data_IF_356954893766
#
_entry.id   IF_356954893766
#
_cell.length_a   1.000
_cell.length_b   1.000
_cell.length_c   1.000
_cell.angle_alpha   90.00
_cell.angle_beta   90.00
_cell.angle_gamma   90.00
#
_symmetry.space_group_name_H-M   'P 1'
#
loop_
_entity.id
_entity.type
_entity.pdbx_description
1 polymer ?
#
# COMPACT_ATOMS: atom_id res chain seq x y z
N UNK A 1 -15.25 -13.12 20.29
CA UNK A 1 -13.74 -12.73 20.75
C UNK A 1 -14.18 -10.90 20.31
N UNK A 2 -13.19 -9.98 20.95
CA UNK A 2 -12.85 -9.27 20.46
C UNK A 2 -12.09 -8.57 20.69
N UNK A 3 -11.22 -8.02 19.07
CA UNK A 3 -9.68 -7.66 19.11
C UNK A 3 -9.69 -6.13 19.26
N UNK A 4 -8.54 -6.11 20.33
CA UNK A 4 -8.04 -4.68 20.77
C UNK A 4 -6.59 -4.91 20.85
N UNK A 5 -6.03 -3.51 19.39
CA UNK A 5 -4.54 -3.65 19.42
C UNK A 5 -3.68 -2.72 20.60
N UNK A 6 -2.63 -3.59 21.03
CA UNK A 6 -1.96 -2.90 22.33
C UNK A 6 -1.12 -1.64 21.23
N UNK A 7 -1.23 -0.55 21.28
CA UNK A 7 -0.52 0.42 20.93
C UNK A 7 1.21 0.84 21.50
N UNK A 8 1.23 -0.30 22.28
CA UNK A 8 2.62 0.15 23.03
C UNK A 8 3.67 -0.52 22.45
N UNK A 9 3.26 -1.63 21.41
CA UNK A 9 3.86 -2.41 20.49
C UNK A 9 3.85 -2.02 19.27
N UNK A 10 3.22 -1.04 19.14
CA UNK A 10 3.74 -0.11 17.50
C UNK A 10 5.21 0.63 17.71
N UNK A 11 5.82 0.13 16.95
CA UNK A 11 7.00 0.81 16.37
C UNK A 11 7.76 1.38 15.29
N UNK A 12 8.35 2.64 15.15
CA UNK A 12 8.86 3.07 13.75
C UNK A 12 9.89 2.25 13.56
N UNK A 13 10.04 1.11 12.38
CA UNK A 13 11.64 0.08 12.46
C UNK A 13 12.24 0.51 11.13
N UNK A 14 13.26 0.51 11.00
CA UNK A 14 14.71 0.70 9.69
C UNK A 14 14.14 0.00 9.05
N UNK A 15 14.03 -0.27 7.47
CA UNK A 15 13.81 -0.74 6.81
C UNK A 15 14.74 -1.94 6.40
N UNK A 16 15.93 -2.04 7.48
CA UNK A 16 16.95 -3.18 7.52
C UNK A 16 15.99 -4.38 8.40
N UNK A 17 15.43 -3.93 9.10
CA UNK A 17 14.46 -5.21 10.05
C UNK A 17 13.56 -5.97 9.29
N UNK A 18 13.00 -4.95 8.22
CA UNK A 18 12.06 -5.96 7.25
C UNK A 18 12.80 -7.20 6.94
N UNK A 19 14.46 -7.29 6.18
CA UNK A 19 15.02 -8.00 5.41
C UNK A 19 15.04 -8.85 6.49
N UNK A 20 15.53 -8.76 8.03
CA UNK A 20 15.65 -9.43 8.67
C UNK A 20 14.88 -10.52 9.37
N UNK A 21 13.56 -9.73 9.13
CA UNK A 21 12.04 -11.20 9.43
C UNK A 21 11.57 -11.61 8.55
N UNK A 22 11.90 -11.22 7.53
CA UNK A 22 11.30 -11.99 6.05
C UNK A 22 12.09 -12.94 5.01
N UNK A 23 13.67 -12.46 5.45
CA UNK A 23 14.44 -12.80 4.49
C UNK A 23 14.87 -12.13 3.24
N UNK A 24 13.95 -11.65 2.40
CA UNK A 24 13.16 -10.62 1.41
C UNK A 24 12.10 -9.77 1.76
N UNK A 25 12.67 -8.65 1.53
CA UNK A 25 11.62 -7.52 1.59
C UNK A 25 9.95 -8.14 1.27
N UNK A 26 9.77 -9.13 0.83
CA UNK A 26 8.36 -9.33 0.12
C UNK A 26 7.68 -10.01 0.75
N UNK A 27 6.81 -10.47 1.25
CA UNK A 27 6.12 -11.83 2.05
C UNK A 27 4.96 -11.63 2.04
N UNK A 28 3.76 -12.53 2.05
CA UNK A 28 2.58 -12.79 2.04
C UNK A 28 2.27 -13.11 3.93
N UNK A 29 1.98 -12.58 4.78
CA UNK A 29 2.18 -12.79 6.01
C UNK A 29 0.17 -13.03 6.53
N UNK A 30 0.68 -14.43 7.14
CA UNK A 30 -1.21 -14.68 7.24
C UNK A 30 -1.06 -15.25 8.86
N UNK A 31 -2.07 -14.54 9.05
CA UNK A 31 -2.08 -14.60 10.83
C UNK A 31 -3.38 -15.53 11.27
N UNK A 32 -3.60 -16.48 11.71
CA UNK A 32 -5.09 -17.34 12.18
C UNK A 32 -5.17 -17.05 14.13
N UNK A 33 -6.37 -16.77 14.45
CA UNK A 33 -6.81 -17.15 15.67
C UNK A 33 -7.85 -17.20 15.59
N UNK A 34 -8.36 -18.34 16.66
CA UNK A 34 -9.81 -18.95 16.91
C UNK A 34 -10.49 -19.04 14.89
N UNK A 35 -11.34 -18.26 14.79
CA UNK A 35 -12.06 -18.89 13.17
C UNK A 35 -11.48 -17.19 12.65
N UNK A 36 -10.97 -17.09 12.52
CA UNK A 36 -10.26 -15.14 11.81
C UNK A 36 -8.85 -15.60 11.32
N UNK A 37 -9.22 -15.17 10.23
CA UNK A 37 -8.15 -14.95 9.15
C UNK A 37 -7.28 -13.59 8.63
N UNK A 38 -6.22 -13.06 9.03
CA UNK A 38 -5.61 -12.00 8.74
C UNK A 38 -4.73 -12.40 7.48
N UNK A 39 -4.59 -12.06 6.10
CA UNK A 39 -3.70 -11.98 5.50
C UNK A 39 -3.36 -10.99 5.06
N UNK A 40 -1.72 -10.61 4.92
CA UNK A 40 -1.51 -9.45 5.24
C UNK A 40 -0.04 -9.03 3.74
N UNK A 41 -0.72 -8.82 2.66
CA UNK A 41 0.12 -8.40 1.43
C UNK A 41 1.58 -7.31 2.03
N UNK A 42 2.55 -7.76 2.32
CA UNK A 42 3.83 -6.91 2.32
C UNK A 42 4.56 -6.25 1.44
N UNK A 43 4.08 -4.84 0.40
CA UNK A 43 4.88 -5.35 -0.73
C UNK A 43 5.88 -3.94 -0.16
N UNK A 44 7.17 -3.92 -0.85
CA UNK A 44 8.20 -2.59 -1.30
C UNK A 44 7.85 -1.91 -2.66
N UNK A 45 6.71 -1.92 -3.48
CA UNK A 45 6.36 -0.95 -4.23
C UNK A 45 6.90 -1.65 -5.67
N UNK A 46 7.68 -2.91 -5.50
CA UNK A 46 7.99 -2.90 -6.81
C UNK A 46 6.87 -4.30 -7.84
N UNK A 47 6.37 -2.97 -8.18
CA UNK A 47 5.55 -3.07 -9.34
C UNK A 47 5.09 -4.51 -9.62
N UNK A 48 5.71 -5.40 -10.82
CA UNK A 48 5.65 -6.42 -10.80
C UNK A 48 5.26 -7.76 -9.90
N UNK A 49 6.13 -7.67 -8.78
CA UNK A 49 5.68 -8.57 -7.89
C UNK A 49 4.53 -8.19 -7.06
N UNK A 50 4.73 -7.11 -6.51
CA UNK A 50 3.40 -6.41 -5.84
C UNK A 50 1.63 -7.10 -6.89
N UNK A 51 1.79 -7.22 -8.19
CA UNK A 51 1.08 -7.61 -8.97
C UNK A 51 0.34 -8.87 -8.76
N UNK A 52 1.99 -9.79 -8.60
CA UNK A 52 1.50 -11.23 -9.06
C UNK A 52 1.28 -11.34 -7.36
N UNK A 53 1.57 -10.82 -6.01
CA UNK A 53 0.94 -11.19 -5.01
C UNK A 53 -0.64 -11.17 -4.82
N UNK A 54 -1.05 -9.88 -5.38
CA UNK A 54 -2.28 -9.32 -5.35
C UNK A 54 -3.15 -10.51 -6.30
N UNK A 55 -2.64 -10.90 -7.74
CA UNK A 55 -3.27 -11.81 -8.30
C UNK A 55 -3.40 -13.45 -7.37
N UNK A 56 -2.21 -13.90 -6.94
CA UNK A 56 -2.22 -15.24 -6.56
C UNK A 56 -3.04 -14.76 -4.85
N UNK A 57 -3.68 -14.18 -4.25
CA UNK A 57 -3.82 -13.99 -3.05
C UNK A 57 -5.48 -13.79 -3.67
N UNK A 58 -5.84 -13.48 -4.72
CA UNK A 58 -7.59 -13.24 -4.91
C UNK A 58 -7.91 -14.30 -6.15
N UNK A 59 -7.05 -14.85 -6.39
CA UNK A 59 -6.96 -15.98 -7.28
C UNK A 59 -8.09 -16.96 -6.37
N UNK A 60 -8.57 -17.90 -7.91
CA UNK A 60 -9.14 -18.62 -7.40
C UNK A 60 -8.97 -20.21 -6.71
N UNK A 61 -7.17 -20.15 -7.37
CA UNK A 61 -6.54 -21.52 -6.34
C UNK A 61 -5.96 -21.13 -4.82
N UNK A 62 -5.71 -19.44 -4.48
CA UNK A 62 -5.48 -19.48 -3.13
C UNK A 62 -6.25 -20.02 -2.36
N UNK A 63 -5.82 -20.86 -1.50
CA UNK A 63 -7.18 -21.70 -0.15
C UNK A 63 -7.51 -20.91 0.95
N UNK A 64 -6.77 -19.52 0.68
CA UNK A 64 -8.22 -18.31 1.78
C UNK A 64 -8.77 -16.97 0.59
N UNK A 65 -9.99 -17.36 1.07
CA UNK A 65 -10.74 -16.57 0.34
C UNK A 65 -11.62 -15.13 1.12
N UNK A 66 -10.91 -14.07 1.16
CA UNK A 66 -11.27 -12.85 1.76
C UNK A 66 -12.72 -12.40 1.79
N UNK A 67 -13.65 -12.07 2.91
CA UNK A 67 -14.59 -11.73 2.93
C UNK A 67 -14.41 -10.36 2.56
N UNK A 68 -13.36 -9.74 3.01
CA UNK A 68 -12.88 -8.66 2.53
C UNK A 68 -11.49 -7.95 2.32
N UNK A 69 -11.51 -6.76 1.44
CA UNK A 69 -10.30 -6.17 0.94
C UNK A 69 -10.43 -4.97 1.71
N UNK A 70 -9.28 -4.49 2.60
CA UNK A 70 -8.45 -3.67 2.88
C UNK A 70 -6.91 -2.80 2.12
N UNK A 71 -7.51 -2.02 1.62
CA UNK A 71 -6.46 -1.19 0.86
C UNK A 71 -6.40 0.41 1.62
N UNK A 72 -4.68 0.35 1.83
CA UNK A 72 -3.95 1.43 2.13
C UNK A 72 -4.12 2.68 1.18
N UNK A 73 -4.57 4.23 1.37
CA UNK A 73 -4.85 4.60 0.28
C UNK A 73 -3.44 5.67 -0.05
N UNK A 74 -2.16 5.38 -0.46
CA UNK A 74 -1.25 5.75 -1.07
C UNK A 74 -1.61 6.45 -2.43
N UNK A 75 -1.68 7.89 -3.03
CA UNK A 75 -1.96 8.17 -3.64
C UNK A 75 -3.16 8.05 -4.75
N UNK A 76 -4.48 8.10 -3.82
CA UNK A 76 -5.90 8.38 -4.62
C UNK A 76 -5.73 9.93 -4.30
N UNK A 77 -5.85 10.56 -5.08
CA UNK A 77 -5.57 11.95 -6.04
C UNK A 77 -4.76 12.58 -6.55
N UNK A 78 -3.67 11.62 -6.88
CA UNK A 78 -2.10 12.91 -7.56
C UNK A 78 -3.03 12.27 -8.78
N UNK A 79 -3.19 13.39 -9.84
CA UNK A 79 -2.74 13.64 -11.26
C UNK A 79 -1.92 12.42 -11.99
N UNK A 80 -2.53 11.39 -12.15
CA UNK A 80 -1.41 10.28 -12.62
C UNK A 80 -0.72 10.52 -13.96
N UNK A 81 0.68 10.88 -13.44
CA UNK A 81 1.78 11.62 -14.39
C UNK A 81 1.93 10.07 -15.03
N UNK A 82 1.91 10.06 -16.64
CA UNK A 82 2.07 8.91 -17.37
C UNK A 82 3.56 9.05 -17.19
N UNK A 83 4.21 8.13 -16.10
CA UNK A 83 5.67 7.59 -16.55
C UNK A 83 5.97 7.33 -17.67
N UNK A 84 7.44 7.27 -18.47
CA UNK A 84 7.34 6.90 -19.59
C UNK A 84 7.74 5.73 -19.85
N UNK A 85 7.69 5.05 -17.92
CA UNK A 85 7.78 3.29 -18.06
C UNK A 85 6.87 2.59 -17.86
N UNK A 86 5.33 3.40 -18.54
CA UNK A 86 4.20 2.21 -18.92
C UNK A 86 3.64 2.81 -17.36
N UNK A 87 2.18 1.88 -17.63
CA UNK A 87 1.23 2.31 -16.92
C UNK A 87 1.76 1.82 -15.09
N UNK A 88 1.83 2.75 -14.58
CA UNK A 88 2.26 2.35 -12.88
C UNK A 88 1.00 2.62 -12.40
N UNK A 89 0.04 1.65 -12.71
CA UNK A 89 -1.46 0.85 -12.18
C UNK A 89 -0.79 0.16 -10.89
N UNK A 90 -0.77 0.90 -9.53
CA UNK A 90 -0.41 0.63 -8.50
C UNK A 90 -1.42 -1.39 -8.60
N UNK A 91 -0.74 -1.78 -7.49
CA UNK A 91 -0.94 -3.03 -7.18
C UNK A 91 -2.61 -2.69 -6.26
N UNK A 92 -2.56 -1.77 -5.71
CA UNK A 92 -3.85 -1.31 -4.95
C UNK A 92 -4.83 -1.10 -5.50
N UNK A 93 -4.70 -0.22 -7.39
CA UNK A 93 -5.90 -0.21 -8.15
C UNK A 93 -6.45 -1.60 -8.71
N UNK A 94 -5.15 -2.35 -8.99
CA UNK A 94 -5.28 -3.85 -9.59
C UNK A 94 -6.13 -4.71 -8.71
N UNK A 95 -5.76 -4.63 -7.39
CA UNK A 95 -6.19 -5.29 -6.29
C UNK A 95 -7.70 -5.16 -6.20
N UNK A 96 -8.45 -3.45 -6.19
CA UNK A 96 -9.61 -2.90 -6.10
C UNK A 96 -10.22 -3.46 -7.18
N UNK A 97 -9.64 -3.43 -8.14
CA UNK A 97 -10.70 -4.56 -9.76
C UNK A 97 -10.85 -5.44 -9.52
N UNK A 98 -9.93 -6.48 -8.61
CA UNK A 98 -9.70 -8.03 -8.93
C UNK A 98 -10.90 -8.07 -8.25
N UNK A 99 -10.79 -7.39 -6.79
CA UNK A 99 -11.95 -7.46 -5.76
C UNK A 99 -13.33 -7.22 -6.13
N UNK A 100 -13.55 -6.14 -6.74
CA UNK A 100 -14.82 -5.53 -7.85
C UNK A 100 -15.25 -7.02 -8.26
N UNK A 101 -14.80 -7.71 -9.39
CA UNK A 101 -15.27 -8.32 -10.04
C UNK A 101 -15.69 -9.58 -9.55
N UNK A 102 -15.12 -10.07 -8.42
CA UNK A 102 -15.23 -11.19 -7.35
C UNK A 102 -16.30 -10.88 -6.44
N UNK A 103 -16.98 -9.46 -6.29
CA UNK A 103 -17.75 -8.76 -5.59
C UNK A 103 -17.24 -9.20 -4.00
N UNK A 104 -16.11 -8.94 -3.87
CA UNK A 104 -15.60 -8.89 -2.61
C UNK A 104 -15.82 -7.46 -1.73
N UNK A 105 -16.24 -6.96 -1.14
CA UNK A 105 -15.57 -5.38 -0.19
C UNK A 105 -14.56 -4.99 -0.14
N UNK A 106 -14.75 -3.67 -0.66
CA UNK A 106 -13.44 -3.02 -0.72
C UNK A 106 -13.58 -1.90 0.78
N UNK A 107 -12.58 -1.51 1.23
CA UNK A 107 -12.19 -0.32 2.17
C UNK A 107 -10.78 0.11 2.46
N UNK A 108 -11.07 1.99 2.05
CA UNK A 108 -9.43 2.02 2.65
C UNK A 108 -9.79 2.34 3.89
N UNK A 109 -8.50 1.94 4.47
CA UNK A 109 -7.95 1.91 5.81
C UNK A 109 -6.89 2.89 5.93
N UNK A 110 -6.27 3.70 5.22
CA UNK A 110 -5.85 4.83 5.70
C UNK A 110 -6.31 6.09 5.78
N UNK A 111 -5.59 6.99 6.19
CA UNK A 111 -5.91 8.53 6.47
C UNK A 111 -6.20 9.12 5.25
N UNK A 112 -7.20 10.10 5.35
CA UNK A 112 -6.95 10.66 3.77
C UNK A 112 -6.47 11.79 3.92
N UNK A 113 -6.11 12.42 2.58
CA UNK A 113 -4.86 13.75 2.57
C UNK A 113 -5.04 14.93 3.55
N UNK A 114 -6.60 15.20 3.92
CA UNK A 114 -7.28 16.06 4.57
C UNK A 114 -6.59 15.72 6.29
N UNK A 115 -6.97 14.77 6.20
CA UNK A 115 -6.50 14.17 7.73
C UNK A 115 -5.61 13.74 7.91
N UNK A 116 -4.20 13.62 6.97
CA UNK A 116 -2.88 13.61 6.81
C UNK A 116 -2.11 15.59 7.79
N UNK A 117 -2.74 16.03 6.58
CA UNK A 117 -2.58 17.78 7.10
C UNK A 117 -2.62 17.94 8.42
N UNK A 118 -3.65 17.76 9.06
CA UNK A 118 -4.95 17.68 10.23
C UNK A 118 -4.11 17.21 11.22
N UNK A 119 -3.48 16.07 11.27
CA UNK A 119 -2.80 15.56 11.99
C UNK A 119 -0.71 16.04 12.22
N UNK A 120 -0.45 16.01 11.17
CA UNK A 120 0.73 17.05 11.03
C UNK A 120 0.32 18.74 11.88
N UNK A 121 -0.55 19.24 11.34
CA UNK A 121 -0.57 20.65 11.81
C UNK A 121 -1.00 20.97 13.40
N UNK A 122 -2.05 19.48 13.52
CA UNK A 122 -1.78 19.62 15.11
C UNK A 122 -0.52 19.67 16.34
N UNK A 123 0.68 18.77 15.59
CA UNK A 123 1.67 18.67 16.07
C UNK A 123 2.90 19.48 16.06
N UNK A 124 3.08 20.12 14.62
CA UNK A 124 3.43 21.12 14.22
C UNK A 124 2.67 23.00 13.72
N UNK A 125 2.01 22.97 15.08
CA UNK A 125 1.41 23.90 14.22
C UNK A 125 1.91 25.47 13.60
N UNK A 126 3.38 25.82 14.21
CA UNK A 126 4.08 27.02 13.63
C UNK A 126 4.84 26.66 12.04
N UNK A 127 4.86 25.26 11.60
CA UNK A 127 5.35 25.44 10.21
C UNK A 127 4.37 25.08 9.04
N UNK A 128 3.30 25.89 9.15
CA UNK A 128 2.16 25.67 8.16
C UNK A 128 2.77 24.97 7.09
N UNK A 129 2.35 23.89 6.96
CA UNK A 129 2.16 22.46 5.88
C UNK A 129 1.51 22.89 5.06
N UNK A 130 2.05 22.93 4.11
CA UNK A 130 0.99 22.98 2.57
C UNK A 130 1.15 21.64 1.86
N UNK A 131 0.19 21.71 0.77
CA UNK A 131 0.11 20.43 0.48
C UNK A 131 1.28 19.66 -0.25
N UNK A 132 2.00 20.80 -1.04
CA UNK A 132 2.95 20.40 -1.76
C UNK A 132 4.01 19.47 -0.77
N UNK A 133 4.32 20.32 0.80
CA UNK A 133 5.30 19.46 1.54
C UNK A 133 4.80 18.25 2.40
N UNK A 134 3.04 17.93 2.36
CA UNK A 134 2.97 16.54 2.40
C UNK A 134 3.81 15.42 1.53
N UNK A 135 3.93 15.99 0.15
CA UNK A 135 4.65 14.93 -0.34
C UNK A 135 5.64 15.12 -0.26
N UNK A 136 6.86 16.05 0.08
CA UNK A 136 8.08 16.02 0.46
C UNK A 136 8.59 15.02 2.00
N UNK A 137 7.43 15.10 2.78
CA UNK A 137 7.00 14.39 3.73
C UNK A 137 7.07 13.00 3.59
N UNK A 138 6.36 12.60 2.65
CA UNK A 138 5.95 11.22 2.75
C UNK A 138 6.95 10.64 1.72
N UNK A 139 7.71 11.48 0.65
CA UNK A 139 8.65 10.66 -0.10
C UNK A 139 9.80 11.82 -0.67
N UNK A 140 10.40 12.01 0.40
CA UNK A 140 11.50 13.01 0.10
C UNK A 140 12.85 12.43 -0.93
N UNK A 141 13.72 13.12 -1.44
CA UNK A 141 14.94 12.74 -1.69
C UNK A 141 15.99 12.94 -0.61
N UNK A 142 16.03 13.82 -0.03
CA UNK A 142 16.51 14.13 1.39
C UNK A 142 16.27 15.11 2.85
N UNK A 143 15.61 14.21 3.43
CA UNK A 143 14.97 14.51 4.39
C UNK A 143 15.86 15.69 5.63
N UNK A 144 15.35 16.63 5.70
CA UNK A 144 15.67 17.42 6.77
C UNK A 144 15.30 16.68 8.33
N UNK A 145 16.32 17.01 9.20
CA UNK A 145 15.61 16.12 10.54
C UNK A 145 14.67 16.73 11.08
N UNK A 146 13.97 17.72 10.90
CA UNK A 146 12.62 18.42 11.11
C UNK A 146 11.20 17.52 9.96
N UNK A 147 12.01 17.33 8.85
CA UNK A 147 11.21 16.29 8.32
C UNK A 147 10.88 14.66 8.46
N UNK A 148 11.78 14.55 9.01
CA UNK A 148 11.86 12.90 9.10
C UNK A 148 11.19 12.78 10.56
N UNK A 149 11.28 13.84 11.45
CA UNK A 149 10.58 14.13 12.22
C UNK A 149 9.03 14.03 12.55
N UNK A 150 8.89 14.68 11.46
CA UNK A 150 7.58 14.69 10.55
C UNK A 150 7.17 13.78 10.28
N UNK A 151 7.69 13.19 9.22
CA UNK A 151 7.57 11.60 8.39
C UNK A 151 7.16 10.66 9.80
N UNK A 152 8.09 10.78 10.79
CA UNK A 152 7.83 9.70 11.35
C UNK A 152 6.57 9.59 12.43
N UNK A 153 6.39 10.76 13.37
CA UNK A 153 5.13 10.74 13.29
C UNK A 153 4.05 10.60 12.46
N UNK A 154 3.53 11.47 11.37
CA UNK A 154 2.42 10.83 10.65
C UNK A 154 2.47 9.47 10.30
N UNK A 155 3.30 8.85 10.04
CA UNK A 155 3.64 7.52 10.01
C UNK A 155 2.97 6.72 11.12
N UNK A 156 3.26 6.64 12.42
CA UNK A 156 2.72 6.23 13.44
C UNK A 156 1.37 6.11 13.44
N UNK A 157 0.75 8.19 13.16
CA UNK A 157 -0.87 8.20 13.31
C UNK A 157 -1.63 7.28 12.24
N UNK A 158 -0.96 7.19 10.73
CA UNK A 158 -1.54 6.23 9.92
C UNK A 158 -1.33 5.22 10.39
N UNK A 159 -0.51 4.12 10.93
CA UNK A 159 -0.34 3.23 11.45
C UNK A 159 -1.42 2.62 12.27
N UNK A 160 -1.58 3.23 13.61
CA UNK A 160 -2.76 3.60 14.52
C UNK A 160 -4.49 3.63 13.65
N UNK A 161 -4.69 4.20 12.95
CA UNK A 161 -5.56 4.29 11.96
C UNK A 161 -5.82 3.27 11.29
N UNK A 162 -4.88 2.67 10.40
CA UNK A 162 -4.69 1.38 9.88
C UNK A 162 -5.13 0.07 10.73
N UNK A 163 -3.98 -0.17 11.85
CA UNK A 163 -5.33 -1.06 13.32
C UNK A 163 -6.01 -0.92 13.43
N UNK A 164 -6.73 0.10 13.54
CA UNK A 164 -8.21 0.33 14.34
C UNK A 164 -9.12 -0.10 13.38
N UNK A 165 -9.06 0.34 11.78
CA UNK A 165 -9.67 -0.23 10.53
C UNK A 165 -9.70 -1.64 10.79
N UNK A 166 -8.46 -2.49 10.60
CA UNK A 166 -8.21 -3.94 10.86
C UNK A 166 -8.95 -4.67 11.67
N UNK A 167 -8.81 -3.89 12.87
CA UNK A 167 -9.40 -4.70 14.23
C UNK A 167 -11.14 -4.58 13.81
N UNK A 168 -11.63 -3.22 13.50
CA UNK A 168 -13.22 -3.42 13.73
C UNK A 168 -12.99 -4.32 12.45
N UNK A 169 -12.41 -4.34 11.27
CA UNK A 169 -13.02 -5.41 10.08
C UNK A 169 -12.66 -7.13 10.39
N UNK A 170 -11.54 -7.61 11.51
CA UNK A 170 -11.73 -8.51 11.92
C UNK A 170 -12.84 -9.00 13.21
N UNK A 171 -13.07 -8.01 13.67
CA UNK A 171 -14.52 -8.55 14.41
C UNK A 171 -15.63 -8.17 13.70
N UNK A 172 -15.68 -8.13 12.17
CA UNK A 172 -17.09 -8.02 11.27
C UNK A 172 -16.59 -9.22 10.70
N UNK A 173 -15.79 -9.45 9.80
CA UNK A 173 -15.45 -10.53 8.99
C UNK A 173 -14.41 -11.92 9.58
N UNK A 174 -14.63 -13.17 8.86
CA UNK A 174 -14.08 -14.13 9.30
C UNK A 174 -12.57 -14.77 8.60
N UNK A 175 -12.47 -13.89 6.61
CA UNK A 175 -11.10 -13.57 6.86
C UNK A 175 -10.75 -12.49 5.69
N UNK A 176 -10.05 -11.54 6.58
CA UNK A 176 -9.43 -10.42 6.31
C UNK A 176 -8.24 -10.30 5.42
N UNK A 177 -8.54 -9.35 3.80
CA UNK A 177 -6.93 -9.24 3.28
C UNK A 177 -6.69 -7.85 3.47
N UNK A 178 -5.52 -7.47 3.45
CA UNK A 178 -5.08 -6.35 3.98
C UNK A 178 -3.59 -5.85 2.81
N UNK A 179 -3.74 -4.61 2.12
CA UNK A 179 -2.92 -4.30 1.45
C UNK A 179 -2.16 -2.94 2.10
N UNK A 180 -1.32 -3.24 2.02
CA UNK A 180 -0.47 -1.74 2.92
C UNK A 180 1.18 -2.07 2.57
N UNK A 181 1.88 -0.74 2.61
CA UNK A 181 3.49 -1.21 2.09
C UNK A 181 4.32 -1.49 3.09
N UNK A 182 5.08 -2.37 3.05
CA UNK A 182 6.18 -2.74 3.43
C UNK A 182 6.52 -2.30 4.89
N UNK A 183 6.82 -1.01 5.28
CA UNK A 183 6.90 -0.73 6.03
C UNK A 183 5.61 -0.38 7.00
N UNK A 184 4.71 -0.16 6.51
CA UNK A 184 3.81 -0.16 7.63
C UNK A 184 3.46 -1.37 8.42
N UNK A 185 3.52 -2.75 7.73
CA UNK A 185 3.60 -3.94 7.85
C UNK A 185 4.54 -4.11 9.46
N UNK A 186 5.86 -3.99 8.96
CA UNK A 186 6.97 -3.82 10.09
C UNK A 186 6.45 -3.35 11.20
N UNK A 187 6.22 -2.36 10.81
CA UNK A 187 5.82 -0.94 12.56
C UNK A 187 4.76 -1.83 12.92
N UNK A 188 3.85 -2.24 12.82
CA UNK A 188 2.58 -3.03 13.24
C UNK A 188 2.28 -4.46 13.22
N UNK A 189 3.17 -4.91 13.13
CA UNK A 189 3.76 -6.58 13.04
C UNK A 189 3.53 -7.18 14.76
N UNK A 190 4.25 -6.34 15.18
CA UNK A 190 4.09 -7.23 16.80
C UNK A 190 2.88 -6.87 17.53
N UNK A 191 2.11 -5.49 16.98
CA UNK A 191 0.78 -5.29 17.63
C UNK A 191 -0.12 -6.62 17.01
N UNK A 192 0.08 -6.51 15.65
CA UNK A 192 -0.64 -8.02 14.84
C UNK A 192 -0.33 -9.37 15.81
N UNK A 193 0.88 -9.89 16.10
CA UNK A 193 1.49 -10.66 16.75
C UNK A 193 0.41 -11.07 17.88
N UNK A 194 0.53 -10.01 18.76
CA UNK A 194 -0.34 -9.92 20.12
C UNK A 194 -1.49 -10.22 19.68
N UNK A 195 -2.07 -9.54 19.01
CA UNK A 195 -3.97 -9.95 18.47
C UNK A 195 -3.75 -10.55 17.78
N UNK A 196 -3.12 -11.76 16.94
CA UNK A 196 -3.27 -12.82 16.37
C UNK A 196 -2.90 -14.24 16.17
N UNK A 197 -1.10 -14.07 16.91
CA UNK A 197 -0.63 -14.78 17.25
C UNK A 197 0.38 -14.78 16.35
N UNK A 198 1.80 -15.66 16.08
CA UNK A 198 2.71 -15.75 14.88
C UNK A 198 1.95 -15.91 13.58
N UNK A 199 2.43 -15.59 12.27
CA UNK A 199 2.29 -15.44 11.13
C UNK A 199 3.16 -16.90 10.42
N UNK A 200 2.07 -17.39 9.79
CA UNK A 200 2.87 -18.17 8.38
C UNK A 200 3.28 -17.27 7.28
N UNK A 201 4.78 -17.36 6.72
CA UNK A 201 5.07 -16.62 5.87
C UNK A 201 4.76 -17.46 4.12
N UNK A 202 4.64 -16.61 3.49
CA UNK A 202 4.63 -16.99 1.39
C UNK A 202 5.70 -16.02 1.34
N UNK A 203 7.19 -16.55 1.09
CA UNK A 203 8.33 -15.81 0.06
C UNK A 203 8.72 -16.43 -0.66
N UNK A 204 7.92 -17.18 -1.14
CA UNK A 204 7.97 -17.20 -3.09
C UNK A 204 6.70 -17.41 -3.48
N UNK A 205 6.79 -16.00 -4.48
CA UNK A 205 5.65 -15.67 -4.65
C UNK A 205 5.59 -15.94 -6.46
N UNK A 206 4.97 -16.64 -7.20
CA UNK A 206 4.72 -17.80 -8.73
C UNK A 206 4.74 -16.34 -9.29
N UNK A 207 5.25 -15.85 -10.46
CA UNK A 207 4.63 -15.13 -11.60
C UNK A 207 3.95 -15.20 -11.99
N UNK A 208 2.22 -14.79 -11.85
CA UNK A 208 1.26 -15.19 -11.86
C UNK A 208 0.57 -14.61 -13.72
N UNK A 209 1.46 -13.45 -14.17
CA UNK A 209 1.23 -12.93 -15.54
C UNK A 209 1.70 -13.95 -16.56
N UNK A 210 2.72 -14.78 -16.23
CA UNK A 210 3.54 -15.27 -17.28
C UNK A 210 5.09 -14.83 -17.54
N UNK A 211 5.69 -15.81 -17.96
CA UNK A 211 6.72 -15.19 -18.81
C UNK A 211 6.67 -13.95 -19.35
N UNK A 212 7.45 -12.81 -19.50
CA UNK A 212 7.31 -12.05 -20.51
C UNK A 212 8.53 -11.40 -20.54
N UNK A 213 9.80 -12.37 -20.89
CA UNK A 213 11.11 -12.01 -20.83
C UNK A 213 11.55 -12.17 -22.60
N UNK A 214 10.51 -12.33 -23.19
CA UNK A 214 10.42 -13.02 -24.69
C UNK A 214 9.35 -11.38 -25.35
N UNK A 215 8.79 -10.36 -24.59
CA UNK A 215 7.95 -9.30 -24.55
C UNK A 215 8.95 -8.11 -24.57
N UNK A 216 9.24 -7.90 -25.79
CA UNK A 216 10.14 -6.64 -25.74
C UNK A 216 8.97 -5.73 -26.29
N UNK A 217 8.74 -4.92 -25.55
CA UNK A 217 7.80 -3.72 -25.46
C UNK A 217 8.86 -2.64 -26.50
N UNK A 218 9.05 -2.49 -27.90
CA UNK A 218 9.76 -1.44 -28.53
C UNK A 218 8.74 0.14 -27.99
N UNK A 219 9.40 0.97 -28.03
CA UNK A 219 8.27 2.16 -27.74
C UNK A 219 7.85 2.42 -28.91
N UNK A 220 6.53 3.03 -28.87
CA UNK A 220 5.69 3.11 -30.10
C UNK A 220 6.19 4.44 -29.95
N UNK A 221 7.03 5.00 -31.31
CA UNK A 221 7.13 6.14 -31.27
C UNK A 221 6.26 6.83 -31.82
N UNK A 222 5.49 7.92 -31.04
CA UNK A 222 4.65 8.95 -31.10
C UNK A 222 5.02 9.15 -32.29
N UNK A 223 3.89 8.96 -33.52
CA UNK A 223 4.53 9.65 -34.61
C UNK A 223 4.49 10.85 -34.02
N UNK A 224 5.21 12.42 -34.34
CA UNK A 224 4.75 13.56 -34.19
C UNK A 224 3.87 14.37 -34.64
N UNK A 225 2.69 14.37 -33.92
CA UNK A 225 1.78 15.11 -34.85
C UNK A 225 2.37 16.27 -35.44
N UNK A 226 2.57 16.68 -36.48
CA UNK A 226 2.69 18.03 -37.32
C UNK A 226 1.19 18.20 -37.02
N UNK A 227 0.78 19.29 -36.52
CA UNK A 227 0.46 20.09 -35.84
C UNK A 227 -0.09 20.61 -37.79
N UNK A 228 -0.81 20.29 -38.71
CA UNK A 228 -1.29 20.85 -40.18
C UNK A 228 -1.87 22.18 -39.64
N UNK A 229 -1.17 23.16 -40.13
CA UNK A 229 -1.71 24.47 -40.61
C UNK A 229 -2.56 25.00 -40.15
N UNK A 230 -2.31 25.82 -38.87
CA UNK A 230 -3.06 27.22 -38.83
C UNK A 230 -2.79 28.23 -39.74
N UNK A 231 -3.28 27.60 -41.36
CA UNK A 231 -3.12 29.07 -41.95
C UNK A 231 -3.21 30.46 -41.73
N UNK A 232 -2.70 31.17 -40.87
CA UNK A 232 -3.17 32.83 -40.81
C UNK A 232 -3.28 33.24 -42.04
N UNK A 233 -5.03 33.28 -42.69
CA UNK A 233 -5.09 34.13 -43.71
C UNK A 233 -4.78 35.83 -42.81
N UNK A 234 -3.59 36.28 -43.76
CA UNK A 234 -3.73 38.00 -42.92
C UNK A 234 -4.85 38.42 -44.09
N UNK A 235 -6.21 39.16 -44.08
CA UNK A 235 -6.67 40.12 -44.50
C UNK A 235 -6.48 41.34 -44.61
#
# INVERSE_FOLDING_TARGET
MQFKPNFDLLRTVNSKELINITGDRLCIAIFHRENKTLVCMCDDHRANIAFDMSEMCLSDDFPIKPDVLLCEMENVGFERKFSPHGYQDSDLTHAAGVAAKKNIPLVFIDLSREQMMDVVNSRFPNNQIVDSDLHNILMPKDHTEQQHEQYIWLLRQRDRFMLQNIVVALNKWDTVFVIFGGTHFVNQRLVLEDMMGKPEYITKIKNMRGDFSDVKIEPIKLCEFEMAGADDKKS
#
